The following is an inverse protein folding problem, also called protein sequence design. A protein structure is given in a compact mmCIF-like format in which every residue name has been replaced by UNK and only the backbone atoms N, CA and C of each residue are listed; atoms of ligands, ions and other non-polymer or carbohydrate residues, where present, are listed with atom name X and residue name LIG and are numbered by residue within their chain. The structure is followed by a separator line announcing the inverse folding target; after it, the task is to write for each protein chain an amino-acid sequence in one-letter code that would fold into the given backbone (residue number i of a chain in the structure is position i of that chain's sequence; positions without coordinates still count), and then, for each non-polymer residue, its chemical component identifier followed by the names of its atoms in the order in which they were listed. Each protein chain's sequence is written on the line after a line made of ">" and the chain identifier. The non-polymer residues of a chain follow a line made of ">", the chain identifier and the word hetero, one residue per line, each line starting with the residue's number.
data_IF_939008162804
#
_entry.id   IF_939008162804
#
_cell.length_a   1.000
_cell.length_b   1.000
_cell.length_c   1.000
_cell.angle_alpha   90.00
_cell.angle_beta   90.00
_cell.angle_gamma   90.00
#
_symmetry.space_group_name_H-M   'P 1'
#
loop_
_entity.id
_entity.type
_entity.pdbx_description
1 polymer ?
#
# COMPACT_ATOMS: atom_id res chain seq x y z
N UNK A 1 -13.22 9.09 -9.87
CA UNK A 1 -13.55 9.56 -8.68
C UNK A 1 -13.11 10.75 -8.32
N UNK A 2 -13.40 12.24 -6.96
CA UNK A 2 -12.75 13.08 -6.96
C UNK A 2 -12.03 12.81 -5.30
N UNK A 3 -10.66 13.71 -5.39
CA UNK A 3 -9.37 13.06 -4.42
C UNK A 3 -9.84 13.84 -3.63
N UNK A 4 -10.63 15.38 -3.46
CA UNK A 4 -10.15 16.34 -2.92
C UNK A 4 -10.85 16.01 -1.56
N UNK A 5 -12.10 15.12 -1.31
CA UNK A 5 -12.60 15.08 -0.07
C UNK A 5 -11.95 14.43 0.95
N UNK A 6 -11.04 13.16 0.54
CA UNK A 6 -9.91 12.48 1.40
C UNK A 6 -9.00 13.76 2.10
N UNK A 7 -8.73 14.77 0.90
CA UNK A 7 -7.37 15.39 1.28
C UNK A 7 -8.03 16.78 2.03
N UNK A 8 -9.44 16.63 2.57
CA UNK A 8 -9.92 17.98 3.37
C UNK A 8 -9.80 17.40 5.32
N UNK A 9 -9.61 15.98 5.04
CA UNK A 9 -9.95 15.17 6.47
C UNK A 9 -8.70 14.69 6.94
N UNK A 10 -7.86 14.22 5.67
CA UNK A 10 -6.24 14.51 5.91
C UNK A 10 -5.31 15.02 5.72
N UNK A 11 -4.56 15.30 6.86
CA UNK A 11 -3.30 16.52 6.57
C UNK A 11 -2.95 16.06 4.86
N UNK A 12 -2.69 16.67 4.16
CA UNK A 12 -1.78 16.56 2.69
C UNK A 12 -0.48 15.64 2.91
N UNK A 13 -0.01 15.90 3.89
CA UNK A 13 1.61 14.47 3.74
C UNK A 13 1.03 13.10 4.06
N UNK A 14 0.12 13.15 5.31
CA UNK A 14 -0.42 12.19 5.75
C UNK A 14 -1.24 11.08 4.18
N UNK A 15 -2.11 11.78 3.80
CA UNK A 15 -3.00 11.41 2.19
C UNK A 15 -2.22 10.76 1.21
N UNK A 16 -0.59 11.39 1.19
CA UNK A 16 0.01 11.40 0.17
C UNK A 16 1.05 9.76 0.93
N UNK A 17 1.41 9.82 1.99
CA UNK A 17 2.44 8.46 2.61
C UNK A 17 1.15 7.57 2.34
N UNK A 18 -0.11 7.55 2.29
CA UNK A 18 -1.10 6.39 2.10
C UNK A 18 -1.31 6.25 1.00
N UNK A 19 -1.33 7.20 0.12
CA UNK A 19 -1.33 6.82 -1.29
C UNK A 19 -0.44 5.90 -1.70
N UNK A 20 0.91 6.39 -1.80
CA UNK A 20 2.67 6.01 -1.50
C UNK A 20 2.44 4.00 -1.84
N UNK A 21 1.91 4.35 0.49
CA UNK A 21 2.00 2.80 0.59
C UNK A 21 0.97 2.22 0.14
N UNK A 22 -0.47 1.79 -0.36
CA UNK A 22 -1.58 1.40 -1.40
C UNK A 22 -0.35 0.97 -2.17
N UNK A 23 0.07 2.03 -3.00
CA UNK A 23 0.65 1.46 -4.32
C UNK A 23 1.50 0.37 -4.32
N UNK A 24 2.74 1.08 -3.24
CA UNK A 24 4.01 -0.21 -2.45
C UNK A 24 3.17 -1.81 -2.73
N UNK A 25 2.22 -1.95 -1.59
CA UNK A 25 1.57 -3.29 -2.00
C UNK A 25 0.38 -3.73 -2.52
N UNK A 26 0.02 -2.80 -3.77
CA UNK A 26 -0.78 -2.75 -4.60
C UNK A 26 -2.35 -3.42 -3.91
N UNK A 27 -2.68 -2.42 -2.39
CA UNK A 27 -3.80 -2.23 -2.75
C UNK A 27 -4.79 -1.44 -3.86
N UNK A 28 -5.60 -2.43 -4.24
CA UNK A 28 -6.48 -2.06 -5.35
C UNK A 28 -7.91 -1.64 -4.38
N UNK A 29 -8.37 -1.84 -3.27
CA UNK A 29 -9.35 -1.58 -2.53
C UNK A 29 -9.65 -0.35 -1.39
N UNK A 30 -8.84 0.59 -1.85
CA UNK A 30 -8.70 1.31 -0.53
C UNK A 30 -9.58 2.27 -1.43
N UNK A 31 -11.04 2.33 -0.83
CA UNK A 31 -12.77 2.57 -0.81
C UNK A 31 -12.46 3.93 0.23
N UNK A 32 -13.77 4.30 0.17
CA UNK A 32 -13.50 5.20 1.30
C UNK A 32 -14.07 5.10 2.70
N UNK A 33 -14.72 3.95 2.46
CA UNK A 33 -14.85 3.32 3.81
C UNK A 33 -13.41 2.78 4.36
N UNK A 34 -12.42 2.92 3.95
CA UNK A 34 -11.07 2.58 5.02
C UNK A 34 -10.35 3.69 4.72
N UNK A 35 -10.97 4.72 5.13
CA UNK A 35 -10.26 6.00 5.50
C UNK A 35 -11.35 6.51 6.73
N UNK A 36 -11.19 5.55 8.28
CA UNK A 36 -11.87 6.27 9.01
C UNK A 36 -11.03 7.36 10.08
N UNK A 37 -12.01 7.92 10.53
CA UNK A 37 -11.49 8.92 11.49
C UNK A 37 -12.08 8.84 12.76
N UNK A 38 -10.95 8.83 14.14
CA UNK A 38 -10.82 8.91 15.26
C UNK A 38 -11.39 10.14 16.14
N UNK A 39 -12.94 9.98 16.36
CA UNK A 39 -12.95 11.64 17.03
C UNK A 39 -12.98 11.78 18.33
N UNK A 40 -12.35 12.68 19.27
CA UNK A 40 -12.05 12.69 20.51
C UNK A 40 -13.33 13.14 21.18
N UNK A 41 -14.51 12.35 21.76
CA UNK A 41 -15.58 12.70 22.31
C UNK A 41 -15.60 13.92 23.34
N UNK A 42 -14.42 14.18 23.77
CA UNK A 42 -14.09 15.58 24.51
C UNK A 42 -13.87 16.86 24.13
N UNK A 43 -12.93 16.52 23.54
CA UNK A 43 -12.32 17.51 22.21
C UNK A 43 -13.17 17.91 20.49
N UNK A 44 -13.65 16.91 20.42
CA UNK A 44 -14.40 16.54 19.05
C UNK A 44 -13.09 16.78 17.72
N UNK A 45 -12.36 16.61 18.04
CA UNK A 45 -11.42 16.70 17.04
C UNK A 45 -11.32 15.08 16.54
N UNK A 46 -10.94 15.68 15.03
CA UNK A 46 -10.89 14.06 14.41
C UNK A 46 -9.23 13.94 13.87
N UNK A 47 -8.69 12.75 14.18
CA UNK A 47 -7.46 12.46 14.33
C UNK A 47 -7.67 11.37 12.96
N UNK A 48 -7.13 10.97 11.98
CA UNK A 48 -7.21 9.99 11.00
C UNK A 48 -6.90 9.01 11.76
N UNK A 49 -7.49 7.91 11.59
CA UNK A 49 -7.28 6.33 12.44
C UNK A 49 -5.98 5.71 11.81
N UNK A 50 -5.04 4.59 12.48
CA UNK A 50 -4.29 4.26 11.72
C UNK A 50 -5.15 3.03 11.06
N UNK A 51 -4.10 2.84 9.71
CA UNK A 51 -4.04 2.35 8.65
C UNK A 51 -4.53 1.18 9.05
N UNK A 52 -5.63 0.57 8.55
CA UNK A 52 -6.37 -1.03 8.81
C UNK A 52 -6.63 -1.23 7.27
N UNK A 53 -7.22 -2.31 7.21
CA UNK A 53 -8.53 -2.83 6.02
C UNK A 53 -7.36 -3.20 4.50
N UNK A 54 -6.00 -3.81 4.66
CA UNK A 54 -5.31 -4.06 3.39
C UNK A 54 -5.12 -5.48 2.97
N UNK A 55 -6.04 -6.13 3.25
CA UNK A 55 -6.05 -7.62 2.55
C UNK A 55 -6.24 -7.83 1.07
N UNK A 56 -6.86 -6.88 0.78
CA UNK A 56 -7.03 -7.03 -1.02
C UNK A 56 -5.64 -6.31 -1.74
N UNK A 57 -4.33 -6.91 -1.10
CA UNK A 57 -3.23 -6.30 -1.74
C UNK A 57 -2.00 -7.47 -2.19
N UNK A 58 -0.96 -7.10 -3.05
CA UNK A 58 -0.27 -7.72 -3.68
C UNK A 58 0.07 -9.19 -3.18
N UNK A 59 0.62 -9.71 -2.24
CA UNK A 59 0.54 -11.02 -1.77
C UNK A 59 -0.69 -11.62 -1.57
N UNK A 60 -1.96 -11.20 -1.33
CA UNK A 60 -3.14 -11.80 -1.34
C UNK A 60 -3.88 -12.39 -3.14
N UNK A 61 -3.16 -11.85 -3.42
CA UNK A 61 -3.87 -11.93 -5.24
C UNK A 61 -2.34 -13.14 -6.33
N UNK A 62 -1.53 -13.21 -5.26
CA UNK A 62 -0.72 -14.13 -5.69
C UNK A 62 -0.43 -15.57 -5.87
N UNK A 63 -0.28 -16.14 -7.34
CA UNK A 63 -0.30 -17.48 -6.72
C UNK A 63 0.99 -17.72 -7.32
N UNK A 64 1.28 -19.13 -7.52
CA UNK A 64 2.29 -20.22 -7.38
C UNK A 64 2.88 -19.57 -8.82
N UNK A 65 1.70 -19.80 -9.73
CA UNK A 65 2.03 -19.00 -11.66
C UNK A 65 2.26 -18.11 -11.49
N UNK A 66 1.89 -17.23 -11.14
CA UNK A 66 1.82 -15.48 -11.20
C UNK A 66 3.25 -14.79 -10.67
N UNK A 67 3.66 -15.74 -9.53
CA UNK A 67 5.45 -15.30 -9.18
C UNK A 67 6.23 -15.10 -10.12
N UNK A 68 5.92 -16.11 -11.24
CA UNK A 68 6.95 -16.26 -12.51
C UNK A 68 7.22 -14.69 -13.40
N UNK A 69 6.08 -13.99 -13.14
CA UNK A 69 5.96 -12.69 -13.85
C UNK A 69 5.03 -11.68 -13.04
N UNK A 70 5.78 -11.29 -11.31
CA UNK A 70 5.09 -10.57 -10.91
C UNK A 70 4.30 -9.16 -11.44
N UNK A 71 5.41 -8.44 -11.88
CA UNK A 71 5.17 -7.44 -12.79
C UNK A 71 3.82 -7.69 -14.24
N UNK A 72 4.11 -8.51 -14.95
CA UNK A 72 2.90 -9.12 -15.58
C UNK A 72 1.29 -9.10 -14.64
N UNK A 73 1.40 -9.90 -13.64
CA UNK A 73 0.70 -10.21 -12.58
C UNK A 73 -0.31 -8.84 -12.09
N UNK A 74 0.78 -7.84 -12.00
CA UNK A 74 0.10 -6.39 -11.76
C UNK A 74 -0.05 -5.55 -13.06
N UNK A 75 -0.02 -5.71 -13.98
CA UNK A 75 0.07 -4.57 -14.65
C UNK A 75 -1.39 -4.00 -14.79
N UNK A 76 -2.27 -4.66 -14.76
CA UNK A 76 -3.26 -4.14 -15.16
C UNK A 76 -4.02 -4.06 -14.03
N UNK A 77 -3.59 -3.67 -12.78
CA UNK A 77 -4.35 -3.44 -11.61
C UNK A 77 -4.61 -2.10 -11.33
N UNK A 78 -5.72 -1.67 -10.87
CA UNK A 78 -5.83 -0.07 -10.94
C UNK A 78 -6.27 0.51 -9.33
N UNK A 79 -6.01 1.18 -8.75
CA UNK A 79 -6.92 1.64 -7.57
C UNK A 79 -8.43 2.15 -7.81
N UNK A 80 -8.80 2.01 -6.79
CA UNK A 80 -10.38 2.44 -6.07
C UNK A 80 -10.16 4.04 -6.82
N UNK A 81 -9.03 4.77 -7.07
CA UNK A 81 -9.20 6.28 -7.79
C UNK A 81 -8.75 6.43 -9.11
N UNK A 82 -9.29 5.25 -9.72
CA UNK A 82 -9.22 5.00 -10.97
C UNK A 82 -7.54 5.45 -11.82
N UNK A 83 -6.61 4.96 -10.54
CA UNK A 83 -4.96 5.65 -11.25
C UNK A 83 -4.35 3.75 -11.73
N UNK A 84 -3.65 3.71 -12.48
CA UNK A 84 -2.50 2.54 -12.49
C UNK A 84 -2.05 2.45 -11.10
N UNK A 85 -1.25 1.87 -10.53
CA UNK A 85 -0.58 1.79 -9.17
C UNK A 85 0.89 2.62 -9.61
N UNK A 86 1.20 2.38 -10.72
CA UNK A 86 2.47 3.09 -10.99
C UNK A 86 2.49 4.83 -11.21
N UNK A 87 1.01 4.98 -11.75
CA UNK A 87 0.76 6.55 -11.63
C UNK A 87 0.44 6.75 -10.54
N UNK A 88 0.04 5.92 -9.33
CA UNK A 88 0.21 6.72 -8.32
C UNK A 88 1.25 6.48 -7.15
N UNK A 89 1.93 6.28 -7.24
CA UNK A 89 3.11 6.11 -7.10
C UNK A 89 3.70 7.58 -7.71
N UNK A 90 3.63 7.49 -8.86
CA UNK A 90 4.91 8.59 -9.53
C UNK A 90 4.15 10.18 -9.52
N UNK A 91 2.79 10.29 -8.46
CA UNK A 91 2.05 11.51 -8.46
C UNK A 91 2.24 11.44 -6.81
N UNK A 92 2.09 10.49 -6.01
CA UNK A 92 2.19 10.84 -4.42
C UNK A 92 4.02 10.66 -3.85
N UNK A 93 4.85 10.16 -4.41
CA UNK A 93 6.00 10.03 -3.95
C UNK A 93 6.47 11.46 -4.00
N UNK A 94 7.59 11.54 -2.98
CA UNK A 94 7.91 13.00 -2.38
C UNK A 94 9.32 12.66 -2.21
N UNK A 95 10.31 13.58 -2.05
CA UNK A 95 11.34 14.09 -1.46
C UNK A 95 11.91 13.30 -0.17
N UNK A 96 10.93 13.81 1.19
CA UNK A 96 11.00 13.21 2.54
C UNK A 96 10.62 11.45 2.50
N UNK A 97 9.91 10.78 1.14
CA UNK A 97 9.93 9.21 1.09
C UNK A 97 11.33 8.54 0.52
N UNK A 98 12.38 9.09 0.17
CA UNK A 98 13.26 8.46 0.00
C UNK A 98 13.96 7.64 0.63
N UNK A 99 14.33 8.40 2.31
CA UNK A 99 14.96 7.21 3.12
C UNK A 99 14.36 6.35 3.26
N UNK A 100 12.65 6.20 3.43
CA UNK A 100 12.46 4.49 3.86
C UNK A 100 12.05 3.95 2.43
N UNK A 101 11.92 4.58 1.23
CA UNK A 101 11.91 3.76 0.33
C UNK A 101 13.40 3.06 -0.24
N UNK A 102 14.17 3.43 0.20
CA UNK A 102 15.76 3.37 0.02
C UNK A 102 16.04 1.74 0.98
N UNK A 103 15.31 2.10 2.03
CA UNK A 103 15.26 0.52 2.93
C UNK A 103 14.74 -0.79 2.31
N UNK A 104 13.57 -0.25 1.52
CA UNK A 104 12.93 -1.46 0.46
C UNK A 104 14.36 -2.31 -0.15
N UNK A 105 15.00 -1.81 -0.73
CA UNK A 105 16.37 -2.20 -1.66
C UNK A 105 16.87 -3.24 -0.56
N UNK A 106 17.01 -3.72 0.72
CA UNK A 106 16.78 -4.45 1.73
C UNK A 106 16.23 -5.08 2.41
N UNK A 107 15.17 -5.09 1.97
CA UNK A 107 13.82 -5.81 3.18
C UNK A 107 13.69 -7.53 2.57
N UNK A 108 13.63 -7.70 3.67
CA UNK A 108 13.04 -8.95 3.56
C UNK A 108 12.23 -9.39 4.83
N UNK A 109 11.39 -10.53 4.00
CA UNK A 109 10.19 -10.58 5.44
C UNK A 109 10.87 -11.93 6.22
N UNK A 110 10.26 -11.34 7.33
CA UNK A 110 10.23 -12.16 8.40
C UNK A 110 9.38 -12.89 8.31
N UNK A 111 9.98 -14.42 8.70
CA UNK A 111 9.17 -15.39 8.97
C UNK A 111 8.33 -15.75 10.48
N UNK A 112 7.11 -16.21 10.67
CA UNK A 112 6.80 -16.33 11.58
C UNK A 112 6.96 -17.46 12.34
N UNK A 113 6.92 -18.20 13.70
CA UNK A 113 7.69 -19.31 13.68
C UNK A 113 6.84 -20.35 13.55
N UNK A 114 5.87 -20.47 13.06
CA UNK A 114 4.62 -21.35 13.00
C UNK A 114 3.51 -21.36 11.80
N UNK A 115 3.47 -20.06 11.14
CA UNK A 115 2.50 -19.69 10.03
C UNK A 115 3.28 -18.85 9.02
N UNK A 116 3.99 -19.71 7.97
CA UNK A 116 4.40 -18.72 6.99
C UNK A 116 4.37 -19.29 5.80
N UNK A 117 4.44 -18.33 4.36
CA UNK A 117 4.31 -18.78 2.87
C UNK A 117 5.29 -19.59 2.79
N UNK A 118 5.64 -20.19 1.73
CA UNK A 118 6.20 -21.25 1.02
C UNK A 118 7.77 -20.45 0.78
N UNK A 119 8.94 -20.54 1.11
CA UNK A 119 9.76 -19.75 0.84
C UNK A 119 10.03 -19.36 -0.54
N UNK A 120 9.28 -20.31 -1.37
CA UNK A 120 9.03 -20.12 -3.19
C UNK A 120 8.78 -18.60 -3.09
N UNK A 121 7.36 -18.43 -2.78
CA UNK A 121 6.76 -17.16 -2.35
C UNK A 121 7.54 -15.87 -1.52
N UNK A 122 8.18 -16.47 -0.55
CA UNK A 122 8.78 -14.91 0.17
C UNK A 122 9.99 -14.62 -0.38
N UNK A 123 11.14 -15.51 -1.18
CA UNK A 123 12.24 -15.32 -2.10
C UNK A 123 11.55 -13.88 -3.21
N UNK A 124 10.79 -14.82 -4.13
CA UNK A 124 10.25 -14.33 -5.06
C UNK A 124 9.24 -12.72 -4.84
N UNK A 125 8.62 -12.75 -3.75
CA UNK A 125 8.17 -11.27 -3.69
C UNK A 125 9.24 -10.02 -3.06
N UNK A 126 10.41 -10.85 -1.85
CA UNK A 126 11.27 -9.96 -1.82
C UNK A 126 12.18 -9.50 -3.08
N UNK A 127 12.36 -10.36 -3.79
CA UNK A 127 12.97 -9.66 -4.95
C UNK A 127 12.37 -8.81 -5.47
N UNK A 128 11.12 -9.12 -5.80
CA UNK A 128 10.33 -8.32 -6.38
C UNK A 128 10.35 -6.48 -5.63
N UNK A 129 10.25 -6.52 -4.31
CA UNK A 129 9.81 -5.49 -3.38
C UNK A 129 11.33 -4.74 -3.78
N UNK A 130 12.60 -5.62 -3.53
CA UNK A 130 14.20 -5.09 -3.57
C UNK A 130 14.34 -4.15 -4.98
N UNK A 131 14.06 -4.42 -6.26
CA UNK A 131 13.74 -4.23 -7.58
C UNK A 131 13.31 -2.90 -7.70
#
# INVERSE_FOLDING_TARGET
>A
MDIIEPIKIYCKEDFEDLKLFDALIYNTDRHLGNFEMIVDNNTKILLPEPIFDNELSMINILTEYKLKDISKAMNNKISFFDFSLNEQLRLFTKERHIPNLEKLSKFDFIKHKEFNLKDSFLEQINKYIQN
#
